data_IF_842193052359
#
_entry.id   IF_842193052359
#
_cell.length_a   1.000
_cell.length_b   1.000
_cell.length_c   1.000
_cell.angle_alpha   90.00
_cell.angle_beta   90.00
_cell.angle_gamma   90.00
#
_symmetry.space_group_name_H-M   'P 1'
#
loop_
_entity.id
_entity.type
_entity.pdbx_description
1 polymer ?
#
# COMPACT_ATOMS: atom_id res chain seq x y z
N UNK A 1 15.79 -4.75 12.70
CA UNK A 1 14.40 -4.38 12.13
C UNK A 1 14.78 -4.31 10.82
N UNK A 2 13.72 -5.55 10.03
CA UNK A 2 13.95 -5.85 8.31
C UNK A 2 13.58 -4.32 7.95
N UNK A 3 14.28 -4.09 6.54
CA UNK A 3 14.22 -2.62 6.37
C UNK A 3 13.29 -2.80 5.17
N UNK A 4 12.69 -1.52 5.05
CA UNK A 4 11.67 -1.37 4.15
C UNK A 4 11.37 -2.05 2.87
N UNK A 5 12.55 -2.19 2.22
CA UNK A 5 12.52 -2.60 0.82
C UNK A 5 12.16 -4.18 0.74
N UNK A 6 12.76 -4.68 2.03
CA UNK A 6 12.58 -6.29 2.65
C UNK A 6 11.02 -6.22 2.54
N UNK A 7 10.86 -5.72 3.57
CA UNK A 7 8.98 -5.35 3.75
C UNK A 7 8.41 -5.59 2.27
N UNK A 8 8.73 -4.47 1.70
CA UNK A 8 7.97 -4.57 -0.14
C UNK A 8 8.27 -5.51 -0.43
N UNK A 9 8.99 -6.20 -1.00
CA UNK A 9 9.26 -7.44 -1.57
C UNK A 9 8.56 -8.65 -0.91
N UNK A 10 8.22 -8.78 0.41
CA UNK A 10 7.90 -9.48 0.78
C UNK A 10 6.38 -9.76 0.41
N UNK A 11 5.58 -8.15 0.49
CA UNK A 11 4.38 -7.71 -0.58
C UNK A 11 4.30 -8.41 -1.41
N UNK A 12 4.94 -7.97 -2.23
CA UNK A 12 5.00 -7.93 -3.69
C UNK A 12 4.80 -9.35 -3.95
N UNK A 13 5.61 -10.42 -3.09
CA UNK A 13 5.43 -12.09 -3.11
C UNK A 13 4.11 -12.46 -2.60
N UNK A 14 3.72 -11.66 -1.60
CA UNK A 14 1.98 -12.04 -0.91
C UNK A 14 1.56 -11.48 -1.86
N UNK A 15 1.05 -10.69 -2.71
CA UNK A 15 0.14 -10.49 -3.30
C UNK A 15 0.41 -10.89 -5.16
N UNK A 16 1.66 -11.50 -5.09
CA UNK A 16 1.99 -12.12 -6.60
C UNK A 16 1.78 -10.52 -7.45
N UNK A 17 2.13 -9.62 -6.86
CA UNK A 17 2.40 -8.41 -7.82
C UNK A 17 3.74 -7.62 -7.59
N UNK A 18 4.04 -6.82 -8.69
CA UNK A 18 5.34 -5.75 -8.10
C UNK A 18 4.37 -4.62 -8.20
N UNK A 19 4.74 -3.94 -6.61
CA UNK A 19 4.46 -2.59 -6.98
C UNK A 19 5.32 -1.50 -7.36
N UNK A 20 5.70 -0.21 -7.75
CA UNK A 20 6.50 0.09 -8.73
C UNK A 20 6.38 1.33 -7.71
N UNK A 21 7.64 1.80 -7.61
CA UNK A 21 8.38 3.48 -6.93
C UNK A 21 7.86 4.67 -7.62
N UNK A 22 6.54 5.16 -7.32
CA UNK A 22 6.07 7.08 -7.06
C UNK A 22 6.66 7.86 -6.69
N UNK A 23 6.68 8.96 -7.23
CA UNK A 23 6.75 10.20 -6.76
C UNK A 23 5.62 10.69 -6.28
N UNK A 24 4.73 10.14 -6.22
CA UNK A 24 3.45 10.83 -5.57
C UNK A 24 2.23 9.65 -5.74
N UNK A 25 1.59 9.16 -4.96
CA UNK A 25 -0.01 8.68 -4.99
C UNK A 25 -0.62 9.32 -5.21
N UNK A 26 -1.83 9.29 -6.12
CA UNK A 26 -2.92 10.54 -6.89
C UNK A 26 -3.75 9.42 -6.70
N UNK A 27 -4.53 10.33 -5.54
CA UNK A 27 -6.20 9.35 -5.36
C UNK A 27 -7.17 10.06 -5.96
N UNK A 28 -6.86 11.01 -6.65
CA UNK A 28 -8.18 11.65 -7.59
C UNK A 28 -8.97 10.79 -8.69
N UNK A 29 -10.30 10.08 -8.55
CA UNK A 29 -10.77 9.57 -9.57
C UNK A 29 -11.57 10.09 -10.62
N UNK A 30 -10.87 11.35 -11.29
CA UNK A 30 -11.35 12.11 -12.63
C UNK A 30 -10.36 12.37 -13.13
N UNK A 31 -9.21 11.65 -12.97
CA UNK A 31 -8.10 11.93 -14.03
C UNK A 31 -8.32 10.64 -15.30
N UNK A 32 -8.98 11.09 -16.54
CA UNK A 32 -9.07 10.23 -17.93
C UNK A 32 -8.18 10.14 -18.73
N UNK A 33 -6.58 10.63 -17.77
CA UNK A 33 -5.56 10.11 -18.54
C UNK A 33 -4.80 8.72 -17.91
N UNK A 34 -4.41 8.37 -18.78
CA UNK A 34 -4.05 6.39 -18.35
C UNK A 34 -2.48 6.57 -17.06
N UNK A 35 -3.14 7.82 -16.16
CA UNK A 35 -2.22 7.70 -14.95
C UNK A 35 -2.56 6.95 -13.54
N UNK A 36 -3.95 6.82 -13.64
CA UNK A 36 -4.68 5.57 -12.45
C UNK A 36 -3.29 4.57 -12.12
N UNK A 37 -2.51 4.75 -11.32
CA UNK A 37 -1.55 3.90 -10.00
C UNK A 37 -2.23 3.12 -9.56
N UNK A 38 -2.75 1.70 -10.04
CA UNK A 38 -3.29 0.97 -9.02
C UNK A 38 -2.78 0.31 -7.58
N UNK A 39 -1.20 0.31 -8.02
CA UNK A 39 -0.73 0.04 -7.03
C UNK A 39 0.76 0.67 -7.11
N UNK A 40 1.00 1.16 -6.11
CA UNK A 40 2.33 2.25 -6.17
C UNK A 40 3.05 2.41 -4.69
N UNK A 41 4.26 2.53 -3.95
CA UNK A 41 4.76 2.51 -2.50
C UNK A 41 5.83 4.22 -2.75
N UNK A 42 5.69 5.26 -2.52
CA UNK A 42 6.78 6.65 -2.04
C UNK A 42 7.25 6.16 -0.98
N UNK A 43 8.54 6.17 -0.94
CA UNK A 43 10.01 6.36 -0.26
C UNK A 43 10.14 7.71 0.30
N UNK A 44 10.24 8.35 1.69
CA UNK A 44 10.88 8.96 2.37
C UNK A 44 12.32 9.06 2.82
N UNK A 45 13.15 8.90 2.19
CA UNK A 45 14.95 8.30 2.00
C UNK A 45 14.41 6.86 1.83
N UNK A 46 14.71 6.05 3.04
CA UNK A 46 14.96 4.47 3.01
C UNK A 46 13.73 3.82 3.60
N UNK A 47 12.90 5.02 4.23
CA UNK A 47 11.73 4.61 4.53
C UNK A 47 10.32 4.84 3.56
N UNK A 48 9.21 3.80 4.15
CA UNK A 48 8.16 3.93 3.23
C UNK A 48 7.00 5.10 3.57
N UNK A 49 6.66 5.89 2.86
CA UNK A 49 5.80 6.86 3.15
C UNK A 49 4.29 6.79 3.14
N UNK A 50 4.36 6.00 2.05
CA UNK A 50 2.84 6.32 1.28
C UNK A 50 2.74 5.10 0.47
N UNK A 51 1.53 4.21 0.50
CA UNK A 51 0.96 3.07 0.06
C UNK A 51 -0.07 2.89 -0.36
N UNK A 52 -0.54 2.16 -1.62
CA UNK A 52 -1.42 1.96 -2.45
C UNK A 52 -1.25 0.69 -3.15
N UNK A 53 -2.69 0.37 -2.10
CA UNK A 53 -2.78 -0.97 -2.70
C UNK A 53 -4.32 -0.89 -3.35
N UNK A 54 -4.78 0.18 -4.19
CA UNK A 54 -6.26 0.24 -4.05
C UNK A 54 -6.31 -1.09 -5.31
N UNK A 55 -7.73 -1.83 -4.91
CA UNK A 55 -8.43 -2.68 -5.81
C UNK A 55 -8.96 -2.43 -6.97
N UNK A 56 -8.70 -3.12 -7.99
CA UNK A 56 -9.24 -2.88 -9.46
C UNK A 56 -8.90 -3.98 -10.13
N UNK A 57 -9.56 -3.58 -11.44
CA UNK A 57 -9.61 -5.22 -12.53
C UNK A 57 -8.73 -5.39 -12.86
N UNK A 58 -7.35 -4.69 -12.32
CA UNK A 58 -5.85 -5.23 -13.41
C UNK A 58 -5.23 -6.23 -11.86
N UNK A 59 -5.44 -5.58 -10.54
CA UNK A 59 -4.85 -5.99 -9.45
C UNK A 59 -5.63 -7.15 -8.62
N UNK A 60 -6.76 -7.19 -9.20
CA UNK A 60 -7.76 -8.17 -8.03
C UNK A 60 -8.13 -7.43 -6.84
N UNK A 61 -8.76 -7.78 -5.52
CA UNK A 61 -9.13 -7.39 -4.63
C UNK A 61 -8.74 -7.99 -3.54
N UNK A 62 -8.09 -7.18 -2.61
CA UNK A 62 -7.56 -8.00 -1.15
C UNK A 62 -8.67 -8.61 0.08
N UNK A 63 -8.86 -9.22 -0.01
CA UNK A 63 -10.06 -10.14 1.12
C UNK A 63 -9.92 -9.76 2.32
N UNK A 64 -7.99 -10.30 3.19
CA UNK A 64 -7.50 -9.66 4.12
C UNK A 64 -6.40 -8.36 3.78
N UNK A 65 -5.92 -7.73 4.62
CA UNK A 65 -4.62 -6.94 4.78
C UNK A 65 -3.57 -7.86 4.94
N UNK A 66 -2.51 -7.89 3.88
CA UNK A 66 -0.94 -8.53 4.29
C UNK A 66 -0.58 -7.92 5.03
N UNK A 67 -0.02 -9.06 5.81
CA UNK A 67 0.74 -8.62 7.27
C UNK A 67 2.30 -8.00 6.83
N UNK A 68 2.98 -7.82 5.96
CA UNK A 68 4.15 -7.16 5.71
C UNK A 68 3.83 -5.50 5.55
N UNK A 69 2.71 -5.10 5.22
CA UNK A 69 2.02 -3.51 5.70
C UNK A 69 2.11 -3.35 6.79
N UNK A 70 2.00 -3.96 7.86
CA UNK A 70 1.72 -4.13 9.20
C UNK A 70 3.38 -3.87 9.81
N UNK A 71 4.20 -3.77 9.17
CA UNK A 71 5.59 -3.30 9.40
C UNK A 71 6.38 -2.27 8.97
N UNK A 72 5.44 -1.50 8.50
CA UNK A 72 5.82 0.22 7.97
C UNK A 72 5.48 0.81 8.92
N UNK A 73 6.64 1.16 9.36
CA UNK A 73 6.20 1.95 11.16
C UNK A 73 6.38 3.21 10.39
N UNK A 74 6.59 3.84 9.25
CA UNK A 74 6.52 5.35 8.82
C UNK A 74 5.98 5.29 7.76
N UNK A 75 4.96 4.68 7.41
CA UNK A 75 3.68 4.75 6.91
C UNK A 75 2.64 5.98 7.28
N UNK A 76 2.38 6.93 6.24
CA UNK A 76 1.59 7.98 6.07
C UNK A 76 0.26 7.80 6.04
N UNK A 77 0.67 7.14 4.34
CA UNK A 77 -0.76 6.91 3.84
C UNK A 77 -0.72 5.54 3.52
N UNK A 78 -1.64 5.07 3.80
CA UNK A 78 -2.31 4.06 3.07
C UNK A 78 -3.92 3.73 2.60
N UNK A 79 -3.83 3.79 1.06
CA UNK A 79 -4.93 3.13 0.13
C UNK A 79 -4.97 1.71 -0.26
N UNK A 80 -6.65 1.50 0.16
CA UNK A 80 -6.99 0.05 0.10
C UNK A 80 -8.45 0.15 -0.11
N UNK A 81 -8.50 1.49 -0.72
CA UNK A 81 -10.34 1.51 -1.78
C UNK A 81 -9.84 0.67 -2.84
N UNK A 82 -11.74 0.19 -3.20
CA UNK A 82 -11.59 -0.87 -3.59
C UNK A 82 -11.58 -2.72 -3.38
N UNK A 83 -10.99 -2.62 -2.43
CA UNK A 83 -11.19 -3.93 -1.71
C UNK A 83 -11.70 -4.45 -1.13
N UNK A 84 -11.86 -6.11 -0.75
CA UNK A 84 -13.08 -6.65 -0.28
C UNK A 84 -12.37 -6.88 1.36
N UNK A 85 -11.77 -6.02 1.47
CA UNK A 85 -11.58 -6.10 3.38
C UNK A 85 -12.70 -6.40 4.16
N UNK A 86 -13.05 -7.41 4.90
CA UNK A 86 -14.11 -7.05 5.89
C UNK A 86 -13.36 -6.47 7.17
N UNK A 87 -12.49 -7.28 7.75
CA UNK A 87 -12.02 -6.97 8.70
C UNK A 87 -10.81 -6.59 8.72
N UNK A 88 -10.08 -5.08 9.62
CA UNK A 88 -8.24 -5.06 10.00
C UNK A 88 -8.04 -5.76 10.97
N UNK A 89 -6.95 -6.35 10.91
CA UNK A 89 -6.02 -6.94 11.98
C UNK A 89 -6.15 -6.41 13.20
N UNK A 90 -6.33 -7.02 14.40
CA UNK A 90 -5.85 -5.67 15.48
C UNK A 90 -4.31 -5.39 15.63
N UNK A 91 -3.41 -5.92 14.59
CA UNK A 91 -1.86 -5.32 14.52
C UNK A 91 -2.31 -4.27 13.48
N UNK A 92 -3.37 -3.73 13.44
CA UNK A 92 -3.29 -2.39 12.59
C UNK A 92 -2.95 -1.32 13.30
N UNK A 93 -3.32 -1.31 14.76
CA UNK A 93 -2.26 -0.06 15.49
C UNK A 93 -1.08 -0.34 15.61
N UNK A 94 -0.15 -1.01 14.77
CA UNK A 94 0.87 -1.32 14.73
C UNK A 94 1.49 0.11 13.57
N UNK A 95 0.72 0.60 12.91
CA UNK A 95 1.27 1.62 11.68
C UNK A 95 0.94 3.10 12.96
N UNK A 96 1.53 3.23 13.56
CA UNK A 96 1.55 4.57 14.53
C UNK A 96 1.64 5.71 14.04
N UNK A 97 2.57 5.77 12.62
CA UNK A 97 2.80 7.01 11.84
C UNK A 97 1.68 7.35 10.93
N UNK A 98 0.74 6.60 10.68
CA UNK A 98 -0.58 6.74 9.83
C UNK A 98 -1.56 7.76 10.34
N UNK A 99 -1.53 8.50 8.81
CA UNK A 99 -2.64 9.74 9.17
C UNK A 99 -3.61 9.84 7.98
N UNK A 100 -3.38 8.71 6.88
CA UNK A 100 -4.12 8.83 6.03
C UNK A 100 -4.53 7.56 5.64
N UNK A 101 -5.91 7.13 5.80
CA UNK A 101 -6.51 5.32 5.41
C UNK A 101 -7.46 5.74 3.78
#
# INVERSE_FOLDING_TARGET
MKEDREIIRELEETIGKSIPIVKEINYHPLFFENKNIDIGVKFDGKRVSSLNLKGGWRIGRLENLPEPVLNLRNLRELNLAGNRLRILPKSFGKLKSLERL
#
